data_IF_586621147356
#
_entry.id   IF_586621147356
#
_cell.length_a   1.000
_cell.length_b   1.000
_cell.length_c   1.000
_cell.angle_alpha   90.00
_cell.angle_beta   90.00
_cell.angle_gamma   90.00
#
_symmetry.space_group_name_H-M   'P 1'
#
loop_
_entity.id
_entity.type
_entity.pdbx_description
1 polymer ?
#
# COMPACT_ATOMS: atom_id res chain seq x y z
N UNK A 1 23.05 12.69 17.46
CA UNK A 1 23.17 11.18 17.02
C UNK A 1 23.16 11.24 15.85
N UNK A 2 24.35 10.84 15.09
CA UNK A 2 24.42 10.46 13.46
C UNK A 2 23.65 9.04 13.67
N UNK A 3 22.81 9.84 12.60
CA UNK A 3 22.06 8.17 12.19
C UNK A 3 22.55 8.16 11.18
N UNK A 4 22.86 6.33 11.26
CA UNK A 4 23.59 5.93 10.29
C UNK A 4 22.81 5.09 9.85
N UNK A 5 22.33 5.48 8.48
CA UNK A 5 21.14 4.72 7.43
C UNK A 5 22.26 4.57 6.01
N UNK A 6 22.02 3.45 5.79
CA UNK A 6 23.32 3.32 4.47
C UNK A 6 22.11 3.74 3.22
N UNK A 7 22.16 4.02 2.39
CA UNK A 7 21.73 4.58 1.12
C UNK A 7 21.19 3.09 0.00
N UNK A 8 20.20 2.75 0.87
CA UNK A 8 19.88 0.97 0.08
C UNK A 8 20.74 0.84 -1.72
N UNK A 9 20.31 1.56 -2.33
CA UNK A 9 20.78 1.67 -3.53
C UNK A 9 21.92 1.44 -3.97
N UNK A 10 22.87 2.41 -3.39
CA UNK A 10 24.08 2.49 -3.97
C UNK A 10 24.99 1.84 -2.56
N UNK A 11 24.73 0.82 -1.42
CA UNK A 11 25.47 0.73 -0.66
C UNK A 11 24.63 -0.91 -0.38
N UNK A 12 24.93 -1.34 -1.35
CA UNK A 12 24.26 -2.60 -0.76
C UNK A 12 24.56 -3.86 -0.69
N UNK A 13 25.81 -3.73 0.34
CA UNK A 13 26.93 -4.14 0.71
C UNK A 13 26.52 -4.07 2.58
N UNK A 14 26.19 -3.13 2.89
CA UNK A 14 25.72 -2.49 4.16
C UNK A 14 24.55 -3.10 4.51
N UNK A 15 24.41 -3.05 5.85
CA UNK A 15 23.20 -2.85 6.76
C UNK A 15 22.34 -2.27 7.06
N UNK A 16 21.16 -2.31 6.00
CA UNK A 16 20.16 -1.17 6.25
C UNK A 16 19.99 -0.70 7.72
N UNK A 17 20.38 -1.02 8.54
CA UNK A 17 20.15 -0.06 9.81
C UNK A 17 19.02 0.13 10.45
N UNK A 18 17.54 0.18 9.77
CA UNK A 18 16.31 0.75 9.55
C UNK A 18 15.67 0.46 10.79
N UNK A 19 15.30 1.29 11.82
CA UNK A 19 14.21 1.31 12.92
C UNK A 19 12.97 0.89 12.60
N UNK A 20 12.10 0.25 13.08
CA UNK A 20 10.41 0.30 12.98
C UNK A 20 9.69 0.35 14.18
N UNK A 21 8.85 1.39 14.14
CA UNK A 21 8.25 1.04 15.41
C UNK A 21 6.63 0.77 14.93
N UNK A 22 6.01 -0.21 15.63
CA UNK A 22 4.54 -0.48 15.05
C UNK A 22 3.57 -0.31 16.61
N UNK A 23 3.17 -0.16 16.53
CA UNK A 23 1.17 0.29 17.12
C UNK A 23 0.31 -0.61 17.14
N UNK A 24 -0.35 -1.39 17.90
CA UNK A 24 -1.71 -1.31 17.98
C UNK A 24 -2.52 -0.80 19.08
N UNK A 25 -3.92 -0.41 19.05
CA UNK A 25 -4.80 0.28 19.68
C UNK A 25 -6.18 -0.97 19.80
N UNK A 26 -6.52 -1.64 21.17
CA UNK A 26 -7.63 -1.90 21.83
C UNK A 26 -8.92 -1.33 21.54
N UNK A 27 -9.82 -1.30 20.36
CA UNK A 27 -10.63 -0.13 20.61
C UNK A 27 -11.93 -0.37 21.94
N UNK A 28 -12.11 -1.86 21.86
CA UNK A 28 -12.80 -2.18 22.85
C UNK A 28 -12.46 -1.67 24.13
N UNK A 29 -11.28 -1.36 24.33
CA UNK A 29 -11.10 -0.38 26.02
C UNK A 29 -11.39 1.15 25.87
N UNK A 30 -12.35 1.06 25.14
CA UNK A 30 -12.47 3.32 24.67
C UNK A 30 -14.10 2.72 24.52
N UNK A 31 -14.50 2.21 24.00
CA UNK A 31 -16.10 2.09 23.45
C UNK A 31 -16.57 0.45 22.82
N UNK A 32 -17.73 0.15 22.90
CA UNK A 32 -18.10 -1.25 22.30
C UNK A 32 -18.01 -1.25 20.35
N UNK A 33 -17.38 -1.89 20.05
CA UNK A 33 -17.00 -1.92 18.73
C UNK A 33 -18.17 -1.51 17.55
N UNK A 34 -19.19 -1.77 17.73
CA UNK A 34 -20.34 -1.47 17.01
C UNK A 34 -20.72 0.55 16.62
N UNK A 35 -20.57 0.46 17.99
CA UNK A 35 -20.57 1.98 18.44
C UNK A 35 -19.21 2.58 17.41
N UNK A 36 -17.95 2.28 17.58
CA UNK A 36 -16.83 2.46 16.69
C UNK A 36 -17.22 2.53 15.28
N UNK A 37 -17.48 1.60 14.97
CA UNK A 37 -18.18 1.35 13.15
C UNK A 37 -18.78 2.34 13.11
N UNK A 38 -20.02 2.49 13.54
CA UNK A 38 -20.53 2.90 13.20
C UNK A 38 -20.77 5.14 13.63
N UNK A 39 -19.71 5.14 14.66
CA UNK A 39 -18.92 6.57 14.18
C UNK A 39 -18.35 6.48 13.39
N UNK A 40 -16.92 5.67 12.57
CA UNK A 40 -16.59 5.80 11.16
C UNK A 40 -17.21 5.40 10.28
N UNK A 41 -18.26 5.50 10.14
CA UNK A 41 -19.22 5.29 9.53
C UNK A 41 -19.56 6.49 8.77
N UNK A 42 -20.30 7.16 9.82
CA UNK A 42 -20.87 8.10 10.01
C UNK A 42 -19.76 9.23 9.77
N UNK A 43 -18.26 9.17 9.62
CA UNK A 43 -17.16 10.44 9.90
C UNK A 43 -17.23 10.10 7.94
N UNK A 44 -16.92 9.15 7.39
CA UNK A 44 -16.34 8.56 6.42
C UNK A 44 -17.80 9.10 5.10
N UNK A 45 -18.68 8.87 5.53
CA UNK A 45 -19.95 9.49 4.71
C UNK A 45 -19.69 11.00 4.62
N UNK A 46 -19.48 11.80 5.80
CA UNK A 46 -19.70 13.02 5.69
C UNK A 46 -18.43 13.51 4.98
N UNK A 47 -17.39 13.27 5.20
CA UNK A 47 -16.27 13.34 3.95
C UNK A 47 -16.46 13.04 2.60
N UNK A 48 -17.18 11.91 2.35
CA UNK A 48 -17.36 11.80 1.13
C UNK A 48 -18.80 12.53 0.12
N UNK A 49 -19.57 12.76 1.15
CA UNK A 49 -20.49 14.35 1.37
C UNK A 49 -20.61 15.54 0.40
N UNK A 50 -18.82 15.77 0.55
CA UNK A 50 -18.42 17.03 0.70
C UNK A 50 -18.13 17.30 -0.88
N UNK A 51 -18.17 19.07 -0.84
CA UNK A 51 -17.46 19.31 -2.50
C UNK A 51 -16.73 18.85 -2.65
N UNK A 52 -16.62 18.28 -3.85
CA UNK A 52 -15.30 17.89 -4.80
C UNK A 52 -14.41 19.36 -4.90
N UNK A 53 -13.10 19.17 -5.08
CA UNK A 53 -12.33 20.72 -5.78
C UNK A 53 -12.57 20.74 -7.10
N UNK A 54 -12.40 21.41 -7.49
CA UNK A 54 -12.38 21.97 -9.49
C UNK A 54 -11.32 20.86 -9.58
N UNK A 55 -11.88 20.10 -10.60
CA UNK A 55 -11.26 19.06 -11.73
C UNK A 55 -10.93 17.77 -10.63
N UNK A 56 -12.32 17.66 -9.96
CA UNK A 56 -12.30 15.89 -9.10
C UNK A 56 -13.64 15.64 -9.07
N UNK A 57 -13.60 14.23 -9.15
CA UNK A 57 -15.08 14.09 -9.13
C UNK A 57 -15.94 13.60 -8.24
N UNK A 58 -15.15 13.56 -7.37
CA UNK A 58 -15.52 12.85 -5.69
C UNK A 58 -14.20 12.90 -4.68
N UNK A 59 -14.58 13.48 -3.32
CA UNK A 59 -13.65 12.87 -2.26
C UNK A 59 -13.73 11.42 -2.34
N UNK A 60 -12.17 11.12 -1.92
CA UNK A 60 -11.90 9.91 -1.68
C UNK A 60 -11.38 9.57 -0.17
N UNK A 61 -11.58 8.49 0.39
CA UNK A 61 -10.58 8.22 1.75
C UNK A 61 -9.60 7.30 1.39
N UNK A 62 -8.57 7.25 2.37
CA UNK A 62 -7.36 6.95 2.26
C UNK A 62 -7.62 5.58 2.04
N UNK A 63 -7.11 4.65 1.39
CA UNK A 63 -7.66 2.90 1.04
C UNK A 63 -8.32 2.69 0.26
N UNK A 64 -9.16 3.56 -0.62
CA UNK A 64 -9.97 3.50 -1.23
C UNK A 64 -9.68 3.10 -2.61
N UNK A 65 -8.66 3.77 -3.16
CA UNK A 65 -7.61 3.92 -4.47
C UNK A 65 -7.29 2.30 -4.52
N UNK A 66 -6.76 2.31 -3.28
CA UNK A 66 -6.03 0.97 -3.14
C UNK A 66 -6.80 -0.39 -3.17
N UNK A 67 -7.99 0.16 -2.57
CA UNK A 67 -9.08 -0.94 -2.85
C UNK A 67 -9.79 -1.31 -4.22
N UNK A 68 -10.03 0.10 -4.63
CA UNK A 68 -10.45 -0.36 -5.99
C UNK A 68 -9.40 -1.01 -7.13
N UNK A 69 -7.88 -0.43 -7.20
CA UNK A 69 -7.01 -1.04 -8.06
C UNK A 69 -6.89 -2.29 -7.65
N UNK A 70 -7.09 -3.01 -6.46
CA UNK A 70 -6.36 -4.37 -5.61
C UNK A 70 -8.26 -5.17 -5.98
N UNK A 71 -8.96 -4.95 -6.70
CA UNK A 71 -10.12 -5.56 -7.27
C UNK A 71 -10.03 -5.48 -8.39
N UNK A 72 -9.46 -4.35 -9.09
CA UNK A 72 -9.40 -4.90 -10.84
C UNK A 72 -8.17 -5.60 -10.75
N UNK A 73 -6.81 -5.53 -10.65
CA UNK A 73 -5.82 -6.67 -10.74
C UNK A 73 -6.16 -7.74 -10.08
N UNK A 74 -7.08 -8.13 -9.36
CA UNK A 74 -7.82 -9.67 -9.02
C UNK A 74 -8.71 -10.27 -10.43
N UNK A 75 -9.32 -9.19 -10.74
CA UNK A 75 -9.94 -9.33 -12.02
C UNK A 75 -9.36 -9.90 -12.95
N UNK A 76 -8.59 -8.47 -13.52
CA UNK A 76 -8.08 -8.64 -14.76
C UNK A 76 -6.33 -8.82 -15.17
N UNK A 77 -5.90 -8.88 -13.98
CA UNK A 77 -4.48 -9.54 -13.33
C UNK A 77 -3.57 -8.11 -13.17
N UNK A 78 -2.12 -8.37 -13.29
CA UNK A 78 -1.58 -6.76 -12.66
C UNK A 78 -1.13 -6.75 -14.01
N UNK A 79 -1.01 -5.37 -14.63
CA UNK A 79 -0.09 -4.69 -15.44
C UNK A 79 1.26 -4.61 -15.22
N UNK A 80 2.12 -5.38 -16.17
CA UNK A 80 3.70 -5.31 -15.42
C UNK A 80 4.31 -4.46 -17.30
N UNK A 81 5.69 -3.84 -16.57
CA UNK A 81 6.49 -2.92 -17.52
C UNK A 81 7.07 -4.31 -18.49
N UNK A 82 7.55 -3.74 -19.58
CA UNK A 82 8.14 -4.53 -21.01
C UNK A 82 9.46 -4.35 -19.83
N UNK A 83 9.70 -3.94 -19.31
CA UNK A 83 11.55 -3.63 -18.70
C UNK A 83 11.18 -4.31 -17.30
N UNK A 84 10.29 -4.67 -16.66
CA UNK A 84 10.55 -5.56 -15.45
C UNK A 84 9.80 -7.07 -15.69
N UNK A 85 9.08 -7.60 -17.25
CA UNK A 85 8.83 -8.64 -17.51
C UNK A 85 10.27 -8.94 -17.83
N UNK A 86 10.86 -8.47 -18.72
CA UNK A 86 12.65 -8.94 -18.96
C UNK A 86 13.50 -9.33 -18.03
N UNK A 87 13.28 -8.23 -16.98
CA UNK A 87 14.38 -8.81 -15.53
C UNK A 87 14.03 -9.94 -15.28
N UNK A 88 12.42 -10.26 -15.03
CA UNK A 88 12.02 -11.46 -14.46
C UNK A 88 12.51 -12.64 -15.26
N UNK A 89 12.47 -12.29 -16.82
CA UNK A 89 12.91 -13.37 -17.69
C UNK A 89 14.60 -13.95 -17.30
N UNK A 90 15.37 -13.01 -17.08
CA UNK A 90 16.48 -13.07 -16.98
C UNK A 90 17.24 -13.49 -15.59
N UNK A 91 15.70 -13.10 -14.44
CA UNK A 91 16.32 -13.38 -13.54
C UNK A 91 16.10 -15.22 -13.33
N UNK A 92 14.96 -15.52 -14.43
CA UNK A 92 14.41 -17.09 -13.92
C UNK A 92 15.01 -18.13 -14.66
N UNK A 93 15.99 -17.35 -15.71
CA UNK A 93 17.08 -18.26 -16.49
C UNK A 93 18.58 -18.39 -15.94
N UNK A 94 18.84 -17.19 -14.70
CA UNK A 94 20.24 -16.96 -14.13
C UNK A 94 20.21 -17.90 -13.19
N UNK A 95 18.61 -18.37 -12.44
CA UNK A 95 18.34 -19.20 -11.41
C UNK A 95 17.72 -20.80 -11.77
N UNK A 96 17.37 -20.72 -13.31
CA UNK A 96 17.00 -22.05 -13.52
C UNK A 96 15.75 -22.29 -12.99
N UNK A 97 14.62 -20.91 -12.96
CA UNK A 97 13.48 -21.84 -12.59
C UNK A 97 12.40 -20.90 -14.27
N UNK A 98 10.65 -21.67 -13.82
CA UNK A 98 10.48 -21.65 -14.89
C UNK A 98 9.61 -20.23 -15.13
N UNK A 99 10.17 -19.62 -16.18
CA UNK A 99 9.54 -18.12 -16.24
C UNK A 99 7.46 -18.05 -16.31
N UNK A 100 6.90 -17.40 -15.24
CA UNK A 100 5.45 -17.80 -15.08
C UNK A 100 4.60 -17.11 -15.69
N UNK A 101 5.42 -16.60 -17.24
CA UNK A 101 4.04 -15.24 -17.61
C UNK A 101 4.43 -15.31 -19.45
#
# INVERSE_FOLDING_TARGET
MDVDIPRFWEETDKMTNIGYFMGAIDISKFCPLDVFEQRAEKLFASMKSSRPAPGFDQVMIPGEIELNMTRKSREEGIEMSEVSLREFKELAERYNIEYPF
#
